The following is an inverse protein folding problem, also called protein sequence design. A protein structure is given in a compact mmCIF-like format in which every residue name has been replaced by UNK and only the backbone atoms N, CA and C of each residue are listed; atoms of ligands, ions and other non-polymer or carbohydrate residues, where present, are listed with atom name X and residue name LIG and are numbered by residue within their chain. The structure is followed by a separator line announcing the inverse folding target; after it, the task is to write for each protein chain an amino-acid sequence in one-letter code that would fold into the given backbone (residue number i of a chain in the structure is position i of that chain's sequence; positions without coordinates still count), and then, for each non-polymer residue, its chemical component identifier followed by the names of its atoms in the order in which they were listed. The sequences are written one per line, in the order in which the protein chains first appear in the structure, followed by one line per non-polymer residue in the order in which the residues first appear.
data_IF_533457657440
#
_entry.id   IF_533457657440
#
_cell.length_a   1.000
_cell.length_b   1.000
_cell.length_c   1.000
_cell.angle_alpha   90.00
_cell.angle_beta   90.00
_cell.angle_gamma   90.00
#
_symmetry.space_group_name_H-M   'P 1'
#
loop_
_entity.id
_entity.type
_entity.pdbx_description
1 polymer ?
#
# COMPACT_ATOMS: atom_id res chain seq x y z
N UNK A 1 23.55 76.89 44.87
CA UNK A 1 23.14 76.92 43.36
C UNK A 1 22.73 76.26 42.42
N UNK A 2 21.35 75.87 42.14
CA UNK A 2 21.11 74.45 40.80
C UNK A 2 22.02 73.41 40.38
N UNK A 3 21.02 72.41 40.24
CA UNK A 3 19.85 71.50 39.73
C UNK A 3 20.18 70.08 40.16
N UNK A 4 18.45 69.71 40.77
CA UNK A 4 18.35 68.35 40.50
C UNK A 4 18.28 67.33 39.08
N UNK A 5 18.64 66.38 39.33
CA UNK A 5 18.84 65.39 38.29
C UNK A 5 17.78 64.48 38.96
N UNK A 6 16.68 64.63 38.65
CA UNK A 6 16.06 63.05 38.34
C UNK A 6 15.96 62.55 36.52
N UNK A 7 15.12 61.35 36.49
CA UNK A 7 14.82 60.74 35.39
C UNK A 7 16.03 60.28 34.62
N UNK A 8 15.13 58.85 33.57
CA UNK A 8 14.56 58.06 33.77
C UNK A 8 15.27 56.74 33.09
N UNK A 9 14.58 55.42 33.21
CA UNK A 9 14.67 54.47 31.75
C UNK A 9 15.65 54.03 31.87
N UNK A 10 16.58 52.49 32.32
CA UNK A 10 17.00 51.63 31.69
C UNK A 10 16.15 50.82 30.96
N UNK A 11 16.64 51.16 29.36
CA UNK A 11 15.33 49.91 28.33
C UNK A 11 15.80 48.55 28.74
N UNK A 12 14.12 48.76 27.75
CA UNK A 12 13.81 47.17 27.56
C UNK A 12 14.48 45.88 27.77
N UNK A 13 14.06 45.17 28.65
CA UNK A 13 14.19 43.08 28.14
C UNK A 13 13.94 43.26 26.82
N UNK A 14 14.67 42.97 25.80
CA UNK A 14 14.54 42.79 24.55
C UNK A 14 13.62 40.65 24.57
N UNK A 15 12.31 41.23 25.18
CA UNK A 15 11.67 39.96 25.07
C UNK A 15 11.72 39.18 23.82
N UNK A 16 12.59 38.54 22.84
CA UNK A 16 12.21 37.55 21.58
C UNK A 16 11.40 36.74 22.64
N UNK A 17 9.77 37.17 22.13
CA UNK A 17 8.95 35.96 21.84
C UNK A 17 9.54 35.29 20.59
N UNK A 18 9.68 33.89 21.30
CA UNK A 18 9.96 33.17 20.36
C UNK A 18 8.32 32.45 20.44
N UNK A 19 7.66 32.67 19.51
CA UNK A 19 6.26 32.21 19.41
C UNK A 19 6.73 30.94 18.66
N UNK A 20 7.19 29.98 19.55
CA UNK A 20 6.70 28.37 19.01
C UNK A 20 5.38 28.51 18.75
N UNK A 21 5.38 28.38 17.61
CA UNK A 21 3.91 28.11 16.69
C UNK A 21 4.15 26.57 16.80
N UNK A 22 3.32 25.75 17.70
CA UNK A 22 3.05 24.80 17.97
C UNK A 22 3.10 23.89 16.24
N UNK A 23 4.90 23.43 16.31
CA UNK A 23 4.91 22.70 15.05
C UNK A 23 4.39 21.16 15.39
N UNK A 24 3.59 20.37 15.11
CA UNK A 24 3.04 19.50 15.70
C UNK A 24 4.19 18.03 15.39
N UNK A 25 3.97 17.47 16.92
CA UNK A 25 4.07 16.42 17.09
C UNK A 25 5.47 15.71 16.06
N UNK A 26 6.51 14.93 16.58
CA UNK A 26 7.53 14.21 16.51
C UNK A 26 6.45 12.69 16.64
N UNK A 27 6.08 12.32 15.65
CA UNK A 27 5.22 11.10 15.91
C UNK A 27 4.08 10.37 14.38
N UNK A 28 3.77 11.40 13.67
CA UNK A 28 3.44 10.35 12.11
C UNK A 28 3.65 11.67 11.30
N UNK A 29 4.26 10.48 10.45
CA UNK A 29 4.77 10.72 8.55
C UNK A 29 2.90 11.38 7.82
N UNK A 30 2.95 11.93 7.13
CA UNK A 30 1.72 12.22 6.63
C UNK A 30 2.15 11.27 5.23
N UNK A 31 0.50 10.64 5.24
CA UNK A 31 0.39 9.54 4.37
C UNK A 31 1.11 9.94 3.22
N UNK A 32 1.63 9.10 2.24
CA UNK A 32 2.13 8.98 0.95
C UNK A 32 1.61 8.10 0.02
N UNK A 33 0.76 9.06 -0.99
CA UNK A 33 0.01 7.74 -1.32
C UNK A 33 0.55 7.75 -3.08
N UNK A 34 1.00 6.50 -3.33
CA UNK A 34 1.10 6.30 -4.62
C UNK A 34 -0.09 5.91 -5.58
N UNK A 35 -0.43 6.40 -6.77
CA UNK A 35 -1.69 5.97 -7.74
C UNK A 35 -1.00 5.66 -8.88
N UNK A 36 -1.59 4.46 -9.21
CA UNK A 36 -1.17 3.71 -10.58
C UNK A 36 -2.96 2.76 -11.26
N UNK A 37 -2.72 2.56 -12.32
CA UNK A 37 -3.16 1.56 -13.06
C UNK A 37 -2.52 0.55 -14.06
N UNK A 38 -2.30 -0.66 -13.17
CA UNK A 38 -1.56 -1.65 -13.42
C UNK A 38 -2.63 -2.94 -14.29
N UNK A 39 -1.65 -3.35 -15.04
CA UNK A 39 -2.16 -4.80 -15.54
C UNK A 39 -1.80 -6.14 -15.19
N UNK A 40 -2.53 -7.08 -14.52
CA UNK A 40 -1.94 -8.36 -13.62
C UNK A 40 -2.43 -9.72 -14.85
N UNK A 41 -1.63 -10.36 -15.42
CA UNK A 41 -1.77 -10.79 -15.83
C UNK A 41 -2.09 -12.88 -15.53
N UNK A 42 -2.75 -13.62 -15.52
CA UNK A 42 -2.88 -15.05 -15.12
C UNK A 42 -2.09 -15.61 -16.13
N UNK A 43 -1.59 -17.05 -15.78
CA UNK A 43 -0.46 -17.55 -17.03
C UNK A 43 -1.45 -18.08 -17.48
N UNK A 44 -1.35 -18.66 -18.72
CA UNK A 44 -2.09 -19.49 -19.87
C UNK A 44 -0.75 -20.66 -20.41
N UNK A 45 -1.66 -21.66 -21.27
CA UNK A 45 -0.83 -22.98 -21.43
C UNK A 45 -0.18 -22.42 -22.77
N UNK A 46 -0.11 -21.27 -23.16
CA UNK A 46 0.18 -20.71 -24.53
C UNK A 46 1.92 -19.72 -24.16
N UNK A 47 1.39 -19.15 -22.78
CA UNK A 47 2.23 -17.84 -22.58
C UNK A 47 2.56 -18.19 -21.34
N UNK A 48 3.25 -18.97 -20.57
CA UNK A 48 3.11 -19.32 -19.04
C UNK A 48 4.00 -18.32 -18.34
N UNK A 49 4.91 -17.76 -19.04
CA UNK A 49 6.30 -16.72 -18.24
C UNK A 49 5.77 -15.55 -18.77
N UNK A 50 4.06 -15.12 -19.55
CA UNK A 50 3.81 -13.84 -19.67
C UNK A 50 2.91 -13.56 -18.06
N UNK A 51 2.80 -14.25 -17.25
CA UNK A 51 1.77 -13.71 -15.99
C UNK A 51 3.23 -13.04 -15.28
N UNK A 52 2.20 -12.02 -15.04
CA UNK A 52 2.44 -11.39 -13.94
C UNK A 52 1.96 -10.86 -12.52
N UNK A 53 2.64 -10.49 -11.70
CA UNK A 53 2.13 -10.31 -10.00
C UNK A 53 2.33 -9.03 -9.73
N UNK A 54 1.35 -8.40 -8.85
CA UNK A 54 1.43 -7.32 -8.42
C UNK A 54 2.14 -7.14 -7.18
N UNK A 55 3.11 -6.15 -6.66
CA UNK A 55 3.55 -5.75 -5.57
C UNK A 55 2.77 -4.22 -5.27
N UNK A 56 2.22 -4.46 -4.18
CA UNK A 56 1.25 -3.53 -3.48
C UNK A 56 2.75 -2.36 -2.95
N UNK A 57 4.00 -3.04 -2.50
CA UNK A 57 5.06 -2.06 -1.62
C UNK A 57 5.15 -1.04 -2.77
N UNK A 58 5.11 -0.04 -2.48
CA UNK A 58 5.39 1.11 -3.08
C UNK A 58 6.58 2.09 -2.27
N UNK A 59 7.56 2.76 -3.36
CA UNK A 59 8.78 3.16 -2.79
C UNK A 59 8.60 5.20 -3.44
N UNK A 60 8.82 6.03 -3.12
CA UNK A 60 8.94 6.72 -4.22
C UNK A 60 7.99 7.27 -4.88
N UNK A 61 6.82 7.08 -5.60
CA UNK A 61 5.44 6.72 -5.72
C UNK A 61 5.41 5.78 -6.88
N UNK A 62 6.33 5.01 -7.06
CA UNK A 62 6.36 3.95 -8.24
C UNK A 62 5.74 2.47 -7.32
N UNK A 63 4.28 2.11 -7.89
CA UNK A 63 3.86 1.03 -7.74
C UNK A 63 4.37 -0.60 -8.66
N UNK A 64 5.19 -1.57 -8.21
CA UNK A 64 6.05 -2.49 -8.93
C UNK A 64 4.60 -3.51 -8.79
N UNK A 65 5.92 -4.76 -9.87
CA UNK A 65 5.41 -5.93 -10.16
C UNK A 65 5.98 -7.18 -10.40
N UNK A 66 6.49 -8.17 -10.01
CA UNK A 66 6.89 -9.19 -10.70
C UNK A 66 6.56 -10.10 -11.87
N UNK A 67 7.43 -10.18 -12.80
CA UNK A 67 6.79 -11.01 -14.04
C UNK A 67 7.68 -12.39 -14.29
N UNK A 68 6.69 -13.27 -13.99
CA UNK A 68 6.88 -14.54 -14.26
C UNK A 68 6.82 -15.34 -12.55
N UNK A 69 5.60 -14.88 -11.60
CA UNK A 69 5.92 -14.92 -10.27
C UNK A 69 6.32 -16.26 -9.42
N UNK A 70 5.72 -17.26 -10.96
CA UNK A 70 6.08 -19.22 -9.95
C UNK A 70 7.23 -19.39 -10.35
N UNK A 71 8.06 -18.69 -11.15
CA UNK A 71 9.26 -19.24 -11.54
C UNK A 71 10.78 -18.67 -10.66
N UNK A 72 10.40 -17.30 -9.95
CA UNK A 72 10.35 -17.57 -8.80
C UNK A 72 10.33 -17.82 -7.81
N UNK A 73 9.10 -18.22 -7.80
CA UNK A 73 8.90 -19.39 -6.36
C UNK A 73 9.53 -20.55 -6.50
N UNK A 74 10.07 -21.16 -7.45
CA UNK A 74 10.54 -22.69 -7.65
C UNK A 74 12.38 -22.65 -7.77
N UNK A 75 12.73 -20.92 -7.64
CA UNK A 75 14.35 -21.04 -7.81
C UNK A 75 15.31 -21.44 -6.65
N UNK A 76 16.01 -22.00 -6.84
CA UNK A 76 16.96 -23.26 -6.19
C UNK A 76 17.31 -22.80 -4.71
N UNK A 77 16.88 -21.56 -3.88
CA UNK A 77 17.14 -21.17 -2.76
C UNK A 77 15.92 -20.99 -2.28
N UNK A 78 15.58 -21.74 -0.95
CA UNK A 78 14.15 -21.73 0.02
C UNK A 78 14.38 -20.33 0.27
N UNK A 79 13.61 -19.15 0.01
CA UNK A 79 13.08 -17.94 0.85
C UNK A 79 14.21 -16.90 0.89
N UNK A 80 14.63 -16.75 -0.20
CA UNK A 80 14.67 -15.37 -1.11
C UNK A 80 13.89 -14.66 -1.97
N UNK A 81 13.29 -15.62 -2.67
CA UNK A 81 13.02 -15.40 -3.92
C UNK A 81 11.67 -15.29 -4.21
N UNK A 82 10.95 -16.59 -3.57
CA UNK A 82 9.20 -16.48 -2.82
C UNK A 82 8.75 -15.88 -2.68
N UNK A 83 7.69 -15.12 -3.22
CA UNK A 83 6.77 -14.25 -2.40
C UNK A 83 7.30 -12.99 -2.58
N UNK A 84 8.21 -12.42 -3.38
CA UNK A 84 9.01 -11.03 -3.67
C UNK A 84 7.49 -9.91 -4.18
N UNK A 85 6.01 -10.34 -4.42
CA UNK A 85 5.22 -9.69 -4.56
C UNK A 85 4.07 -10.59 -4.00
N UNK A 86 2.64 -9.81 -4.01
CA UNK A 86 1.93 -9.40 -2.91
C UNK A 86 0.69 -10.65 -3.63
N UNK A 87 0.48 -9.81 -4.88
CA UNK A 87 -1.36 -10.34 -5.41
C UNK A 87 -0.72 -11.03 -6.67
N UNK A 88 -1.66 -12.54 -6.96
CA UNK A 88 -1.63 -12.56 -8.37
C UNK A 88 -2.80 -12.98 -8.80
N UNK A 89 -2.85 -12.93 -10.25
CA UNK A 89 -4.03 -13.37 -10.95
C UNK A 89 -4.19 -15.01 -11.31
N UNK A 90 -5.41 -16.04 -10.86
CA UNK A 90 -5.24 -17.08 -11.66
C UNK A 90 -6.99 -17.22 -11.79
N UNK A 91 -6.59 -18.38 -13.02
CA UNK A 91 -8.33 -18.73 -13.91
C UNK A 91 -8.60 -20.29 -12.49
N UNK A 92 -9.74 -19.87 -11.88
CA UNK A 92 -10.22 -21.21 -11.33
C UNK A 92 -11.44 -21.14 -11.26
N UNK A 93 -12.27 -22.57 -11.71
CA UNK A 93 -13.67 -22.86 -12.34
C UNK A 93 -14.09 -21.70 -13.32
N UNK A 94 -13.02 -21.45 -14.35
CA UNK A 94 -12.94 -20.60 -15.51
C UNK A 94 -13.65 -18.99 -15.14
N UNK A 95 -13.22 -18.24 -13.76
CA UNK A 95 -13.12 -17.64 -13.57
C UNK A 95 -12.06 -16.94 -12.61
N UNK A 96 -11.50 -15.49 -13.32
CA UNK A 96 -10.81 -14.57 -12.52
C UNK A 96 -10.39 -14.43 -11.03
N UNK A 97 -9.39 -14.95 -10.33
CA UNK A 97 -9.32 -14.71 -8.61
C UNK A 97 -7.79 -14.09 -8.41
N UNK A 98 -8.02 -13.37 -7.37
CA UNK A 98 -6.96 -12.67 -6.73
C UNK A 98 -6.08 -14.19 -5.66
N UNK A 99 -4.92 -14.27 -5.68
CA UNK A 99 -4.17 -15.30 -4.92
C UNK A 99 -2.87 -14.50 -3.98
N UNK A 100 -3.39 -13.82 -2.99
CA UNK A 100 -1.92 -14.01 -2.31
C UNK A 100 -0.58 -14.41 -2.18
N UNK A 101 0.41 -14.18 -2.39
CA UNK A 101 1.29 -15.19 -1.86
C UNK A 101 1.76 -16.04 -1.23
N UNK A 102 1.17 -16.04 0.01
CA UNK A 102 0.90 -17.14 1.13
C UNK A 102 0.05 -18.28 0.39
N UNK A 103 -0.89 -18.10 -0.55
CA UNK A 103 -1.49 -18.94 -1.26
C UNK A 103 -0.87 -19.67 -2.59
N UNK A 104 -0.08 -18.89 -2.92
CA UNK A 104 1.03 -19.86 -3.74
C UNK A 104 2.37 -20.35 -3.57
N UNK A 105 2.15 -21.61 -3.06
CA UNK A 105 3.32 -22.81 -2.55
C UNK A 105 3.44 -22.97 -1.57
N UNK A 106 2.47 -22.57 -0.37
CA UNK A 106 3.02 -22.65 1.23
C UNK A 106 3.78 -21.57 1.56
N UNK A 107 4.08 -20.67 0.81
CA UNK A 107 5.41 -19.58 1.53
C UNK A 107 4.25 -18.46 2.39
N UNK A 108 5.55 -18.70 3.66
CA UNK A 108 4.68 -17.68 4.74
C UNK A 108 5.23 -16.21 4.02
N UNK A 109 3.90 -15.89 3.66
CA UNK A 109 4.06 -14.15 3.80
C UNK A 109 2.64 -13.67 4.21
N UNK A 110 2.72 -12.68 4.45
CA UNK A 110 1.55 -11.49 5.16
C UNK A 110 0.92 -11.06 4.28
N UNK A 111 1.32 -10.77 3.01
CA UNK A 111 0.57 -10.08 1.90
C UNK A 111 -0.91 -11.10 1.83
N UNK A 112 -2.07 -10.18 2.04
CA UNK A 112 -3.04 -10.51 1.79
C UNK A 112 -4.32 -9.79 1.34
N UNK A 113 -5.46 -9.89 1.40
CA UNK A 113 -6.77 -8.63 0.23
C UNK A 113 -7.80 -9.34 1.07
N UNK A 114 -8.21 -8.02 1.07
CA UNK A 114 -10.14 -8.51 2.14
C UNK A 114 -10.84 -9.26 0.96
N UNK A 115 -12.36 -9.79 1.41
CA UNK A 115 -13.02 -9.67 0.95
C UNK A 115 -13.70 -8.59 0.05
N UNK A 116 -14.11 -8.53 -1.40
CA UNK A 116 -15.22 -7.59 -1.94
C UNK A 116 -15.90 -6.24 -0.24
N UNK A 117 -15.16 -5.16 -0.34
CA UNK A 117 -16.38 -4.15 0.13
C UNK A 117 -17.53 -3.57 -0.32
N UNK A 118 -18.19 -3.59 0.34
CA UNK A 118 -19.52 -2.99 0.35
C UNK A 118 -20.19 -1.66 0.22
N UNK A 119 -20.86 -1.31 -0.26
CA UNK A 119 -20.69 0.76 -0.29
C UNK A 119 -20.02 1.71 -0.19
N UNK A 120 -19.42 1.49 -0.77
CA UNK A 120 -17.59 2.63 -0.46
C UNK A 120 -17.05 2.64 -1.92
N UNK A 121 -17.25 3.53 -2.88
CA UNK A 121 -16.36 4.14 -3.72
C UNK A 121 -14.84 3.65 -3.44
N UNK A 122 -13.81 4.28 -4.68
CA UNK A 122 -12.55 3.97 -3.92
C UNK A 122 -12.28 5.27 -4.35
N UNK A 123 -13.08 6.49 -4.00
CA UNK A 123 -12.44 7.40 -3.47
C UNK A 123 -13.09 7.78 -2.57
N UNK A 124 -14.38 7.55 -1.30
CA UNK A 124 -14.73 7.42 0.01
C UNK A 124 -13.92 6.27 0.82
N UNK A 125 -13.40 5.53 0.40
CA UNK A 125 -12.16 4.61 1.04
C UNK A 125 -10.73 5.48 1.17
N UNK A 126 -11.03 6.36 2.25
CA UNK A 126 -9.94 6.97 2.79
C UNK A 126 -8.86 5.88 3.61
N UNK A 127 -9.03 4.82 4.78
CA UNK A 127 -8.71 4.39 5.15
C UNK A 127 -8.89 2.74 5.62
N UNK A 128 -7.99 1.85 5.95
CA UNK A 128 -8.77 0.43 6.10
C UNK A 128 -9.54 0.22 7.31
N UNK A 129 -10.77 -0.19 6.75
CA UNK A 129 -11.82 -0.65 7.74
C UNK A 129 -11.21 -1.48 8.89
N UNK A 130 -11.50 -0.72 10.38
CA UNK A 130 -11.60 -2.01 11.32
C UNK A 130 -12.04 -3.36 11.55
N UNK A 131 -11.10 -3.91 12.01
CA UNK A 131 -11.40 -5.25 12.16
C UNK A 131 -11.65 -5.62 10.61
N UNK A 132 -11.09 -5.29 9.49
CA UNK A 132 -10.71 -6.04 8.37
C UNK A 132 -9.96 -7.50 8.75
N UNK A 133 -10.30 -8.23 8.16
CA UNK A 133 -9.78 -9.52 8.06
C UNK A 133 -9.19 -9.71 6.12
N UNK A 134 -8.03 -10.23 6.57
CA UNK A 134 -7.30 -10.40 5.21
C UNK A 134 -6.71 -11.59 4.80
N UNK A 135 -7.60 -12.24 3.87
CA UNK A 135 -7.15 -13.65 3.47
C UNK A 135 -5.52 -13.41 2.97
N UNK A 136 -5.17 -14.68 3.66
CA UNK A 136 -3.73 -15.03 3.21
C UNK A 136 -3.04 -16.02 2.32
N UNK A 137 -4.07 -17.00 2.37
CA UNK A 137 -4.11 -18.72 2.30
C UNK A 137 -4.96 -19.43 0.90
N UNK A 138 -5.95 -18.43 0.55
CA UNK A 138 -7.02 -18.36 -0.17
C UNK A 138 -7.00 -17.70 -1.53
N UNK A 139 -7.95 -18.10 -2.24
CA UNK A 139 -8.25 -17.38 -3.61
C UNK A 139 -9.72 -16.58 -3.13
N UNK A 140 -9.41 -15.02 -3.67
CA UNK A 140 -10.58 -14.28 -3.58
C UNK A 140 -11.42 -13.70 -5.09
N UNK A 141 -12.16 -14.12 -5.41
CA UNK A 141 -13.13 -13.42 -6.73
C UNK A 141 -12.61 -12.15 -7.01
N UNK A 142 -12.45 -12.39 -8.21
CA UNK A 142 -11.95 -10.67 -9.07
C UNK A 142 -13.42 -10.03 -9.35
N UNK A 143 -13.39 -9.06 -8.85
CA UNK A 143 -15.23 -9.04 -9.07
C UNK A 143 -14.81 -7.38 -9.80
N UNK A 144 -15.33 -6.83 -11.25
CA UNK A 144 -15.05 -5.42 -11.45
C UNK A 144 -15.61 -4.90 -10.55
N UNK A 145 -15.41 -3.65 -10.71
CA UNK A 145 -16.29 -2.20 -9.92
C UNK A 145 -15.94 -2.05 -8.72
N UNK A 146 -15.85 -3.68 -7.82
CA UNK A 146 -15.42 -3.65 -6.70
C UNK A 146 -14.45 -3.55 -6.20
N UNK A 147 -14.86 -2.83 -4.45
CA UNK A 147 -13.34 -2.47 -3.68
C UNK A 147 -12.81 -3.46 -3.06
N UNK A 148 -11.29 -3.21 -2.97
CA UNK A 148 -10.70 -4.19 -1.65
C UNK A 148 -9.79 -3.83 -1.28
N UNK A 149 -8.73 -3.94 -0.56
CA UNK A 149 -7.78 -3.50 0.66
C UNK A 149 -6.99 -4.39 0.37
N UNK A 150 -5.84 -3.79 0.20
CA UNK A 150 -4.28 -4.93 0.14
C UNK A 150 -3.13 -4.54 1.53
N UNK A 151 -2.99 -6.21 1.90
CA UNK A 151 -1.47 -5.84 2.93
C UNK A 151 -0.55 -6.32 1.96
N UNK A 152 0.00 -5.16 2.06
CA UNK A 152 1.92 -6.52 1.53
C UNK A 152 1.92 -7.50 2.12
N UNK A 153 3.21 -7.99 2.03
CA UNK A 153 4.24 -8.74 2.62
C UNK A 153 4.81 -7.88 3.26
N UNK A 154 5.47 -8.92 4.36
CA UNK A 154 6.52 -8.08 5.07
C UNK A 154 7.94 -7.48 4.18
N UNK A 155 8.58 -6.80 4.33
CA UNK A 155 9.74 -6.26 3.87
C UNK A 155 10.52 -5.57 4.98
N UNK A 156 11.64 -5.45 5.17
CA UNK A 156 12.42 -4.64 5.60
C UNK A 156 12.60 -2.91 4.87
N UNK A 157 12.00 -2.36 5.62
CA UNK A 157 12.12 -0.84 5.17
C UNK A 157 13.26 0.02 6.32
N UNK A 158 13.13 1.25 6.12
CA UNK A 158 14.24 2.09 6.11
C UNK A 158 14.51 2.02 7.96
N UNK A 159 13.86 1.19 8.74
CA UNK A 159 13.82 1.16 10.39
C UNK A 159 12.83 -0.15 10.88
N UNK A 160 13.16 -1.09 10.41
CA UNK A 160 13.13 -2.19 10.77
C UNK A 160 11.82 -3.01 9.46
N UNK A 161 10.66 -4.40 10.01
CA UNK A 161 9.66 -4.84 9.45
C UNK A 161 8.81 -3.84 9.06
N UNK A 162 8.61 -3.79 7.36
CA UNK A 162 7.26 -2.61 7.34
C UNK A 162 6.15 -3.49 6.72
N UNK A 163 4.82 -3.07 6.56
CA UNK A 163 3.89 -3.66 6.06
C UNK A 163 3.45 -2.05 5.49
N UNK A 164 2.84 -2.72 4.22
CA UNK A 164 2.23 -1.08 3.85
C UNK A 164 0.55 -1.59 3.68
N UNK A 165 -0.47 -1.04 2.88
CA UNK A 165 -1.88 -0.84 2.85
C UNK A 165 -2.16 -0.20 1.99
N UNK A 166 -3.22 -0.78 0.64
CA UNK A 166 -3.36 -0.40 -0.56
C UNK A 166 -5.01 -0.78 -0.63
N UNK A 167 -5.43 0.38 -1.36
CA UNK A 167 -7.17 0.65 -1.96
C UNK A 167 -6.66 -0.08 -3.39
N UNK A 168 -7.68 -1.31 -4.07
CA UNK A 168 -7.65 -1.50 -5.42
C UNK A 168 -8.97 -2.02 -5.78
N UNK A 169 -8.94 -1.16 -6.98
CA UNK A 169 -10.28 -1.99 -7.86
C UNK A 169 -10.18 -2.13 -8.89
N UNK A 170 -10.79 -3.11 -9.41
CA UNK A 170 -10.39 -4.00 -10.94
C UNK A 170 -11.39 -3.17 -11.79
N UNK A 171 -10.60 -2.74 -12.93
CA UNK A 171 -11.53 -1.91 -13.79
C UNK A 171 -12.24 -2.71 -14.93
N UNK A 172 -11.68 -3.83 -15.06
CA UNK A 172 -11.34 -4.94 -16.44
C UNK A 172 -11.20 -6.04 -15.47
N UNK A 173 -11.78 -6.77 -16.22
CA UNK A 173 -11.50 -8.38 -16.07
C UNK A 173 -11.79 -8.99 -17.12
N UNK A 174 -10.66 -10.15 -17.75
CA UNK A 174 -10.90 -10.94 -19.47
C UNK A 174 -10.92 -11.95 -19.00
N UNK A 175 -11.68 -12.88 -18.19
CA UNK A 175 -11.41 -14.33 -18.16
C UNK A 175 -10.62 -15.39 -19.32
N UNK A 176 -11.52 -14.99 -20.49
CA UNK A 176 -10.73 -15.40 -21.83
C UNK A 176 -9.34 -15.56 -21.78
N UNK A 177 -8.93 -14.13 -21.98
CA UNK A 177 -7.29 -13.83 -21.81
C UNK A 177 -6.38 -13.66 -20.66
N UNK A 178 -7.05 -13.76 -19.68
CA UNK A 178 -6.86 -13.83 -18.12
C UNK A 178 -5.91 -12.81 -17.77
N UNK A 179 -6.87 -11.62 -18.34
CA UNK A 179 -6.26 -10.21 -17.50
C UNK A 179 -6.79 -9.66 -16.72
N UNK A 180 -5.98 -9.21 -15.85
CA UNK A 180 -6.88 -8.00 -14.94
C UNK A 180 -6.42 -6.34 -15.04
N UNK A 181 -7.05 -5.39 -15.33
CA UNK A 181 -6.52 -3.97 -15.40
C UNK A 181 -7.07 -3.73 -13.53
N UNK A 182 -6.72 -3.44 -13.02
CA UNK A 182 -6.78 -2.85 -11.55
C UNK A 182 -6.43 -1.15 -11.20
N UNK A 183 -7.00 -0.78 -10.45
CA UNK A 183 -6.72 0.61 -10.43
C UNK A 183 -6.44 0.54 -8.67
N UNK A 184 -4.75 1.18 -8.46
CA UNK A 184 -5.06 1.10 -7.11
C UNK A 184 -3.72 1.95 -5.90
N UNK A 185 -3.82 2.39 -5.16
CA UNK A 185 -3.92 3.29 -5.11
C UNK A 185 -2.72 3.13 -3.44
N UNK A 186 -1.86 2.93 -3.10
CA UNK A 186 -1.01 2.56 -1.74
C UNK A 186 -0.11 3.90 -0.88
N UNK A 187 -0.11 3.30 0.48
CA UNK A 187 0.22 4.23 1.29
C UNK A 187 1.63 3.93 1.14
N UNK A 188 2.66 4.48 1.20
CA UNK A 188 4.18 4.40 1.29
C UNK A 188 4.54 3.76 2.64
N UNK A 189 3.67 4.46 3.80
CA UNK A 189 4.22 4.70 5.20
C UNK A 189 4.12 3.57 6.08
N UNK A 190 4.87 3.22 6.37
CA UNK A 190 4.97 1.73 7.20
C UNK A 190 4.06 1.67 7.88
N UNK A 191 3.01 0.52 8.45
CA UNK A 191 1.68 0.58 9.15
C UNK A 191 0.78 1.77 9.36
N UNK A 192 0.71 2.69 8.18
CA UNK A 192 -0.37 3.31 8.26
C UNK A 192 -1.24 3.15 7.32
N UNK A 193 -2.17 2.76 7.59
CA UNK A 193 -3.80 2.46 7.26
C UNK A 193 -4.55 3.24 6.68
N UNK A 194 -3.95 4.75 6.40
CA UNK A 194 -4.72 5.82 5.52
C UNK A 194 -4.34 5.48 4.23
N UNK A 195 -4.96 5.73 3.53
CA UNK A 195 -5.27 5.35 1.39
C UNK A 195 -6.02 6.50 0.87
N UNK A 196 -5.66 7.96 1.30
CA UNK A 196 -5.90 9.10 0.42
C UNK A 196 -4.46 9.93 1.25
N UNK A 197 -4.67 10.71 0.60
CA UNK A 197 -3.41 11.94 0.91
C UNK A 197 -4.44 12.98 2.07
N UNK A 198 -3.86 13.92 3.01
CA UNK A 198 -4.15 14.95 4.00
C UNK A 198 -5.45 15.75 3.13
N UNK A 199 -6.26 15.90 3.40
CA UNK A 199 -6.86 17.24 2.75
C UNK A 199 -7.51 16.76 1.35
N UNK A 200 -7.50 15.85 0.65
CA UNK A 200 -8.06 15.42 -0.16
C UNK A 200 -9.48 15.19 -0.39
#
# INVERSE_FOLDING_TARGET
MRLSFRSIIILLPLALGITACGDPAFGRTDPQIAHDTVSIQAPSDQQPQASSALDVTAQIGLIGGARDPERLANAPAPGELQGRWDLVVRRQDGQLVFLPAGAVLGTRSRAGISQPLAGQTFEELREVPAGTVFVTDSAVAVQPGQLYVVRSREFRGGFGNCLQYAKLRPVQADAATGSVQVEVATNEVCFDTRLVEPGS
#
